data_IF_165171125019
#
_entry.id   IF_165171125019
#
_cell.length_a   1.000
_cell.length_b   1.000
_cell.length_c   1.000
_cell.angle_alpha   90.00
_cell.angle_beta   90.00
_cell.angle_gamma   90.00
#
_symmetry.space_group_name_H-M   'P 1'
#
loop_
_entity.id
_entity.type
_entity.pdbx_description
1 polymer ?
#
# COMPACT_ATOMS: atom_id res chain seq x y z
N UNK A 1 4.27 -9.39 -8.25
CA UNK A 1 4.20 -9.51 -6.60
C UNK A 1 2.28 -8.89 -6.82
N UNK A 2 2.27 -7.91 -7.22
CA UNK A 2 0.32 -7.51 -7.50
C UNK A 2 -0.23 -8.04 -8.08
N UNK A 3 -0.15 -8.77 -9.43
CA UNK A 3 -0.52 -9.53 -10.32
C UNK A 3 -1.11 -11.22 -9.50
N UNK A 4 -0.03 -11.70 -8.90
CA UNK A 4 -0.25 -12.65 -8.10
C UNK A 4 -1.48 -12.52 -6.86
N UNK A 5 -1.11 -11.58 -6.29
CA UNK A 5 -2.00 -10.91 -5.22
C UNK A 5 -3.34 -10.78 -5.66
N UNK A 6 -3.92 -10.36 -6.70
CA UNK A 6 -5.08 -9.93 -7.38
C UNK A 6 -5.52 -11.25 -8.23
N UNK A 7 -5.02 -12.33 -8.77
CA UNK A 7 -5.30 -13.47 -9.00
C UNK A 7 -5.47 -14.71 -8.03
N UNK A 8 -4.56 -14.63 -7.44
CA UNK A 8 -4.69 -15.84 -6.53
C UNK A 8 -4.95 -16.25 -5.38
N UNK A 9 -4.45 -14.66 -4.36
CA UNK A 9 -4.81 -14.65 -2.95
C UNK A 9 -6.16 -13.48 -2.85
N UNK A 10 -6.42 -13.07 -3.69
CA UNK A 10 -8.32 -12.16 -3.46
C UNK A 10 -9.28 -12.85 -4.03
N UNK A 11 -9.36 -14.48 -3.67
CA UNK A 11 -10.40 -15.26 -4.51
C UNK A 11 -11.60 -14.80 -3.44
N UNK A 12 -13.04 -14.74 -4.60
CA UNK A 12 -14.33 -15.25 -4.38
C UNK A 12 -14.70 -13.85 -3.79
N UNK A 13 -14.34 -12.79 -3.98
CA UNK A 13 -15.21 -11.27 -4.30
C UNK A 13 -15.03 -10.91 -2.14
N UNK A 14 -14.59 -11.90 -1.83
CA UNK A 14 -14.39 -11.41 -0.04
C UNK A 14 -14.18 -10.09 0.26
N UNK A 15 -14.58 -9.56 1.52
CA UNK A 15 -14.22 -7.86 1.93
C UNK A 15 -12.68 -7.96 1.95
N UNK A 16 -12.00 -8.95 2.89
CA UNK A 16 -10.54 -9.30 3.38
C UNK A 16 -10.18 -10.17 3.03
N UNK A 17 -8.47 -10.75 3.01
CA UNK A 17 -8.02 -11.91 2.64
C UNK A 17 -8.49 -12.84 3.84
N UNK A 18 -9.03 -12.41 5.34
CA UNK A 18 -10.03 -13.36 5.88
C UNK A 18 -11.22 -13.47 6.18
N UNK A 19 -11.35 -13.12 4.68
CA UNK A 19 -13.02 -13.32 4.67
C UNK A 19 -13.90 -12.10 4.52
N UNK A 20 -15.06 -12.20 5.55
CA UNK A 20 -15.36 -10.87 6.46
C UNK A 20 -14.82 -10.24 7.36
N UNK A 21 -13.82 -10.59 8.12
CA UNK A 21 -13.15 -10.38 9.04
C UNK A 21 -11.79 -10.12 8.68
N UNK A 22 -10.83 -9.34 9.40
CA UNK A 22 -9.50 -9.01 9.21
C UNK A 22 -8.86 -10.25 9.98
N UNK A 23 -7.58 -10.86 9.39
CA UNK A 23 -6.39 -11.84 9.57
C UNK A 23 -5.70 -11.47 9.69
N UNK A 24 -4.42 -12.28 10.34
CA UNK A 24 -2.95 -11.92 10.17
C UNK A 24 -2.74 -11.29 8.54
N UNK A 25 -3.51 -12.53 7.94
CA UNK A 25 -2.62 -11.93 6.09
C UNK A 25 -2.69 -10.22 6.10
N UNK A 26 -3.89 -9.53 6.11
CA UNK A 26 -4.67 -8.65 6.03
C UNK A 26 -3.69 -7.67 6.84
N UNK A 27 -3.26 -7.84 8.36
CA UNK A 27 -2.33 -7.28 8.57
C UNK A 27 -1.07 -7.00 8.17
N UNK A 28 -0.45 -8.59 7.78
CA UNK A 28 0.77 -8.33 7.37
C UNK A 28 0.52 -7.72 6.27
N UNK A 29 -0.28 -7.59 5.27
CA UNK A 29 -0.14 -6.94 3.96
C UNK A 29 -0.60 -5.10 3.89
N UNK A 30 -0.86 -4.88 5.60
CA UNK A 30 -1.52 -3.44 5.42
C UNK A 30 -0.08 -2.50 5.21
N UNK A 31 0.87 -2.88 5.32
CA UNK A 31 1.86 -2.07 5.36
C UNK A 31 2.12 -1.60 3.80
N UNK A 32 1.65 -2.84 2.47
CA UNK A 32 1.79 -2.94 1.23
C UNK A 32 0.45 -1.74 0.67
N UNK A 33 -0.06 -2.10 1.27
CA UNK A 33 -1.99 -0.99 1.03
C UNK A 33 -1.06 0.83 1.09
N UNK A 34 -0.97 1.10 2.47
CA UNK A 34 -0.04 2.44 2.59
C UNK A 34 1.18 2.69 1.68
N UNK A 35 1.98 2.00 1.77
CA UNK A 35 3.46 2.56 0.94
C UNK A 35 3.26 2.41 -0.49
N UNK A 36 2.26 1.26 -1.12
CA UNK A 36 1.54 1.46 -2.75
C UNK A 36 1.84 3.09 -3.14
N UNK A 37 0.88 3.71 -2.01
CA UNK A 37 0.31 5.64 -2.62
C UNK A 37 1.95 5.88 -2.47
N UNK A 38 2.83 5.80 -1.29
CA UNK A 38 3.81 6.78 -1.36
C UNK A 38 4.67 6.37 -2.57
N UNK A 39 4.92 4.96 -2.89
CA UNK A 39 6.26 4.63 -3.60
C UNK A 39 5.25 5.39 -5.24
N UNK A 40 4.29 4.93 -5.35
CA UNK A 40 3.91 6.07 -6.85
C UNK A 40 4.09 7.49 -6.85
N UNK A 41 3.76 8.31 -6.36
CA UNK A 41 3.98 9.61 -5.89
C UNK A 41 5.64 10.03 -5.73
N UNK A 42 6.41 9.01 -4.99
CA UNK A 42 7.55 8.94 -5.10
C UNK A 42 8.57 8.77 -6.12
N UNK A 43 7.98 7.55 -6.43
CA UNK A 43 9.06 6.92 -7.73
C UNK A 43 8.99 7.66 -9.12
N UNK A 44 7.52 8.02 -9.48
CA UNK A 44 7.03 8.06 -10.60
C UNK A 44 6.45 7.74 -11.35
N UNK A 45 6.43 6.51 -11.96
CA UNK A 45 5.54 5.61 -12.69
C UNK A 45 4.52 5.09 -11.54
N UNK A 46 2.75 5.01 -12.04
CA UNK A 46 1.94 4.65 -11.58
C UNK A 46 2.41 2.80 -11.92
N UNK A 47 2.65 2.62 -10.44
CA UNK A 47 3.26 0.91 -10.55
C UNK A 47 1.28 0.22 -10.27
N UNK A 48 0.50 1.16 -9.35
CA UNK A 48 -0.87 0.57 -9.29
C UNK A 48 -1.86 1.02 -10.34
N UNK A 49 -2.38 0.08 -10.86
CA UNK A 49 -3.81 0.57 -11.77
C UNK A 49 -4.79 0.05 -10.81
N UNK A 50 -6.26 1.31 -10.84
CA UNK A 50 -6.90 0.26 -9.96
C UNK A 50 -7.88 -0.62 -11.23
N UNK A 51 -8.01 -0.16 -12.47
CA UNK A 51 -8.48 -0.98 -13.24
C UNK A 51 -7.84 -2.38 -13.95
N UNK A 52 -6.28 -2.53 -13.81
CA UNK A 52 -6.15 -3.21 -13.51
C UNK A 52 -5.60 -4.59 -12.31
N UNK A 53 -6.30 -4.01 -11.16
CA UNK A 53 -6.08 -4.64 -9.41
C UNK A 53 -7.34 -4.55 -9.20
N UNK A 54 -8.49 -4.52 -9.31
CA UNK A 54 -9.49 -4.24 -8.77
C UNK A 54 -10.41 -4.79 -7.69
N UNK A 55 -9.66 -6.17 -7.50
CA UNK A 55 -10.13 -6.59 -5.83
C UNK A 55 -9.18 -5.84 -5.10
N UNK A 56 -7.97 -6.10 -5.61
CA UNK A 56 -6.85 -5.40 -4.55
C UNK A 56 -7.09 -3.87 -4.36
N UNK A 57 -7.73 -2.83 -5.31
CA UNK A 57 -8.28 -1.65 -5.02
C UNK A 57 -9.67 -1.91 -3.88
N UNK A 58 -10.03 -3.05 -3.99
CA UNK A 58 -11.43 -2.97 -3.79
C UNK A 58 -10.98 -3.27 -1.49
N UNK A 59 -10.16 -4.38 -2.05
CA UNK A 59 -9.57 -4.75 -0.48
C UNK A 59 -8.89 -3.50 0.05
N UNK A 60 -7.72 -2.41 -0.42
CA UNK A 60 -7.18 -1.29 0.05
C UNK A 60 -8.06 -0.59 0.40
N UNK A 61 -9.47 -0.08 -0.11
CA UNK A 61 -10.17 0.57 0.29
C UNK A 61 -11.17 0.08 1.72
N UNK A 62 -11.52 -1.05 1.73
CA UNK A 62 -12.42 -1.97 2.42
C UNK A 62 -11.00 -1.81 4.04
N UNK A 63 -9.72 -2.16 3.98
CA UNK A 63 -9.01 -2.20 4.88
C UNK A 63 -8.51 -0.66 5.80
N UNK A 64 -8.54 0.30 4.74
CA UNK A 64 -8.52 2.13 5.38
C UNK A 64 -9.28 2.22 5.89
N UNK A 65 -10.82 1.86 5.58
CA UNK A 65 -12.40 2.49 6.65
C UNK A 65 -12.01 1.46 7.94
N UNK A 66 -11.50 0.05 7.99
CA UNK A 66 -11.36 0.31 9.24
C UNK A 66 -10.78 1.10 10.52
N UNK A 67 -11.92 1.56 11.46
CA UNK A 67 -11.46 3.03 12.34
C UNK A 67 -9.60 2.33 12.72
N UNK A 68 -9.40 1.17 13.39
CA UNK A 68 -8.58 0.81 14.32
C UNK A 68 -7.00 1.05 13.31
N UNK A 69 -7.57 0.80 11.89
CA UNK A 69 -6.24 1.04 10.93
C UNK A 69 -6.13 2.44 10.39
N UNK A 70 -7.37 2.91 10.20
CA UNK A 70 -7.60 4.25 9.75
C UNK A 70 -6.82 5.43 10.90
N UNK A 71 -6.97 5.25 12.31
CA UNK A 71 -6.26 6.12 13.08
C UNK A 71 -5.23 5.74 13.46
N UNK A 72 -4.55 4.78 13.02
CA UNK A 72 -2.91 4.40 13.16
C UNK A 72 -1.65 4.52 11.75
N UNK A 73 -2.73 4.45 10.58
CA UNK A 73 -1.94 4.34 9.18
C UNK A 73 -1.07 6.32 9.27
N UNK A 74 0.03 5.99 9.15
CA UNK A 74 1.50 6.94 9.11
C UNK A 74 0.26 8.10 8.05
N UNK A 75 1.03 9.50 8.47
CA UNK A 75 0.11 10.42 7.86
C UNK A 75 1.61 10.21 6.30
N UNK A 76 0.64 10.18 5.54
CA UNK A 76 1.33 10.06 3.61
C UNK A 76 2.11 11.28 3.47
N UNK A 77 1.45 12.10 3.95
CA UNK A 77 3.11 13.74 3.22
C UNK A 77 3.34 13.32 4.19
N UNK A 78 3.61 13.13 5.77
CA UNK A 78 5.32 13.00 6.45
C UNK A 78 6.11 11.71 6.12
N UNK A 79 5.24 11.03 5.68
CA UNK A 79 6.13 9.62 5.05
C UNK A 79 7.12 10.44 3.95
N UNK A 80 6.13 10.82 2.54
CA UNK A 80 6.72 11.26 1.39
C UNK A 80 7.67 12.62 1.93
N UNK A 81 7.96 12.87 3.02
CA UNK A 81 8.45 14.13 3.08
C UNK A 81 9.79 13.77 3.80
N UNK A 82 9.80 12.35 4.60
CA UNK A 82 11.01 11.62 4.76
C UNK A 82 11.82 10.73 4.17
N UNK A 83 11.02 10.21 3.02
CA UNK A 83 11.42 9.70 1.69
C UNK A 83 12.24 10.69 0.48
N UNK A 84 12.02 12.09 0.50
CA UNK A 84 12.49 13.23 -0.04
C UNK A 84 14.03 13.45 0.21
N UNK A 85 13.38 13.67 2.04
CA UNK A 85 14.77 14.21 2.53
C UNK A 85 16.09 12.97 2.67
N UNK A 86 15.65 11.61 2.60
CA UNK A 86 16.15 10.11 2.71
C UNK A 86 17.04 10.42 0.85
N UNK A 87 16.24 10.42 0.09
CA UNK A 87 16.97 10.90 -1.39
C UNK A 87 17.89 11.73 -1.61
N UNK A 88 17.41 12.74 -0.81
CA UNK A 88 18.93 14.11 -1.27
C UNK A 88 20.17 13.83 -0.30
N UNK A 89 20.06 13.13 0.95
CA UNK A 89 21.22 12.62 1.74
C UNK A 89 21.32 11.69 0.92
N UNK A 90 21.16 10.50 0.40
CA UNK A 90 22.09 9.29 -1.10
C UNK A 90 22.75 10.23 -1.62
N UNK A 91 21.96 10.84 -2.55
CA UNK A 91 22.13 11.56 -3.50
C UNK A 91 23.49 12.47 -3.07
N UNK A 92 23.66 13.49 -1.36
CA UNK A 92 24.94 14.30 -1.43
C UNK A 92 26.21 12.96 -1.23
N UNK A 93 25.21 11.51 -0.15
CA UNK A 93 26.53 11.25 0.07
C UNK A 93 27.43 10.26 -1.01
N UNK A 94 26.81 10.13 -2.16
CA UNK A 94 27.67 9.60 -3.34
C UNK A 94 27.89 10.47 -3.98
N UNK A 95 28.20 11.74 -3.95
CA UNK A 95 28.64 12.99 -4.31
C UNK A 95 30.01 13.40 -3.58
N UNK A 96 30.15 12.73 -2.68
CA UNK A 96 31.48 13.14 -1.86
C UNK A 96 32.43 11.98 -1.92
#
# INVERSE_FOLDING_TARGET
>A
MLEVLEEHVLIGGKKFFGGDEINMVDIAFCSVAHWLRVVEVFAGPKIFEPHKFPRLNSWIQNLKSVPVIKDNLPDTDKMLALLKRWREMLLASKSS
#
